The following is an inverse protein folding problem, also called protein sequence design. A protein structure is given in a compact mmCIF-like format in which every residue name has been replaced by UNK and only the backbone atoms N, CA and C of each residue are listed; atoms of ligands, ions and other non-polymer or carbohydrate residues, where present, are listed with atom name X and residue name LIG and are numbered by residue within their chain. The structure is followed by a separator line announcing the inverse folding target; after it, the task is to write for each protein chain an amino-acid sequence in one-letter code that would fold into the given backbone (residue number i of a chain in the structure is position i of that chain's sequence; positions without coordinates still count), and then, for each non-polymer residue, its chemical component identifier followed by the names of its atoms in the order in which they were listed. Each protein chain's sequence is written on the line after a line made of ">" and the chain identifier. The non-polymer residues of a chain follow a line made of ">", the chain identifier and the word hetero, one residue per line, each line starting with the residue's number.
data_IF_673864594241
#
_entry.id   IF_673864594241
#
_cell.length_a   1.000
_cell.length_b   1.000
_cell.length_c   1.000
_cell.angle_alpha   90.00
_cell.angle_beta   90.00
_cell.angle_gamma   90.00
#
_symmetry.space_group_name_H-M   'P 1'
#
loop_
_entity.id
_entity.type
_entity.pdbx_description
1 polymer ?
#
# COMPACT_ATOMS: atom_id res chain seq x y z
N UNK A 1 -10.16 0.40 -23.07
CA UNK A 1 -10.36 0.44 -21.91
C UNK A 1 -9.48 -0.12 -21.01
N UNK A 2 -8.80 0.49 -20.21
CA UNK A 2 -7.52 -0.02 -19.59
C UNK A 2 -7.98 -0.08 -17.87
N UNK A 3 -8.16 -1.70 -17.34
CA UNK A 3 -8.07 -2.00 -15.64
C UNK A 3 -6.60 -1.89 -15.40
N UNK A 4 -6.70 -1.41 -14.05
CA UNK A 4 -5.75 -0.63 -13.70
C UNK A 4 -5.62 -1.04 -11.94
N UNK A 5 -4.93 -1.98 -11.42
CA UNK A 5 -4.28 -1.97 -10.33
C UNK A 5 -3.82 -0.72 -9.58
N UNK A 6 -4.89 -0.34 -8.39
CA UNK A 6 -4.54 0.97 -7.83
C UNK A 6 -2.87 1.16 -6.83
N UNK A 7 -2.10 0.27 -6.80
CA UNK A 7 -0.80 -0.17 -6.75
C UNK A 7 -0.23 0.17 -7.77
N UNK A 8 -0.50 -0.25 -8.98
CA UNK A 8 0.07 0.02 -10.45
C UNK A 8 0.08 1.57 -11.00
N UNK A 9 -1.18 2.31 -10.47
CA UNK A 9 -1.76 3.33 -10.47
C UNK A 9 -1.15 4.38 -9.88
N UNK A 10 -0.29 4.26 -8.41
CA UNK A 10 0.48 4.79 -7.55
C UNK A 10 1.54 5.06 -8.15
N UNK A 11 2.72 3.49 -8.78
CA UNK A 11 3.94 3.63 -9.33
C UNK A 11 3.81 4.62 -10.25
N UNK A 12 2.67 4.61 -11.52
CA UNK A 12 2.96 5.30 -12.66
C UNK A 12 2.87 7.01 -12.66
N UNK A 13 2.06 7.01 -11.43
CA UNK A 13 1.75 8.34 -10.67
C UNK A 13 2.99 9.43 -10.10
N UNK A 14 3.39 7.83 -9.33
CA UNK A 14 5.10 8.96 -8.60
C UNK A 14 6.39 8.61 -10.43
N UNK A 15 6.31 7.70 -10.78
CA UNK A 15 7.05 7.54 -12.20
C UNK A 15 6.64 8.68 -12.58
N UNK A 16 5.55 9.68 -13.38
CA UNK A 16 5.41 10.38 -14.15
C UNK A 16 6.23 12.20 -12.91
N UNK A 17 6.62 11.72 -11.76
CA UNK A 17 7.47 13.12 -11.32
C UNK A 17 8.92 13.14 -11.36
N UNK A 18 8.80 11.29 -10.66
CA UNK A 18 10.40 10.94 -10.75
C UNK A 18 11.04 9.39 -11.18
N UNK A 19 11.79 9.60 -12.17
CA UNK A 19 12.03 8.76 -13.25
C UNK A 19 12.64 7.64 -12.96
N UNK A 20 13.01 7.98 -11.20
CA UNK A 20 13.71 6.43 -10.71
C UNK A 20 12.44 5.61 -10.15
N UNK A 21 11.11 5.92 -9.72
CA UNK A 21 10.57 5.33 -9.53
C UNK A 21 9.99 3.99 -10.26
N UNK A 22 9.94 2.90 -9.40
CA UNK A 22 9.98 1.58 -9.91
C UNK A 22 9.44 0.56 -9.32
N UNK A 23 9.14 1.04 -8.03
CA UNK A 23 8.44 0.02 -6.99
C UNK A 23 6.95 1.40 -6.62
N UNK A 24 5.80 0.50 -6.47
CA UNK A 24 4.41 1.09 -6.48
C UNK A 24 3.81 0.40 -4.44
N UNK A 25 3.36 1.42 -3.94
CA UNK A 25 3.14 0.28 -2.35
C UNK A 25 1.84 1.21 -1.96
N UNK A 26 1.01 0.32 -1.62
CA UNK A 26 -0.04 0.61 -1.10
C UNK A 26 -0.38 0.10 0.70
N UNK A 27 -0.16 1.04 1.55
CA UNK A 27 -0.38 1.08 2.74
C UNK A 27 -1.54 1.68 3.31
N UNK A 28 -2.71 0.86 3.34
CA UNK A 28 -4.23 1.79 3.52
C UNK A 28 -4.91 0.86 4.48
N UNK A 29 -5.83 0.62 3.74
CA UNK A 29 -6.76 -0.23 4.20
C UNK A 29 -6.56 -1.66 3.51
N UNK A 30 -6.22 -2.24 2.89
CA UNK A 30 -5.54 -3.10 1.93
C UNK A 30 -3.91 -2.79 1.62
N UNK A 31 -3.18 -3.84 1.99
CA UNK A 31 -1.58 -3.57 1.68
C UNK A 31 -1.03 -4.33 0.27
N UNK A 32 -0.80 -4.04 -0.79
CA UNK A 32 0.06 -4.79 -1.94
C UNK A 32 1.48 -3.71 -2.59
N UNK A 33 1.76 -4.38 -3.15
CA UNK A 33 3.03 -3.69 -4.25
C UNK A 33 3.23 -4.20 -5.45
N UNK A 34 3.80 -3.25 -6.50
CA UNK A 34 4.16 -3.22 -7.63
C UNK A 34 5.17 -3.03 -7.69
N UNK A 35 5.79 -3.48 -8.80
CA UNK A 35 7.39 -3.23 -9.11
C UNK A 35 7.52 -3.70 -10.82
N UNK A 36 8.50 -2.44 -11.68
CA UNK A 36 9.33 -2.94 -12.38
C UNK A 36 10.20 -4.01 -12.84
N UNK A 37 9.80 -5.08 -13.65
CA UNK A 37 10.77 -6.19 -13.31
C UNK A 37 10.95 -6.12 -15.14
N UNK A 38 12.39 -6.70 -15.47
CA UNK A 38 12.80 -6.93 -16.72
C UNK A 38 11.93 -8.29 -17.14
N UNK A 39 11.95 -8.46 -18.71
CA UNK A 39 11.07 -9.49 -18.99
C UNK A 39 11.78 -10.65 -19.11
N UNK A 40 13.06 -10.57 -19.27
CA UNK A 40 14.23 -11.92 -19.17
C UNK A 40 13.37 -12.75 -17.48
N UNK A 41 12.99 -12.21 -16.60
CA UNK A 41 12.75 -12.57 -15.45
C UNK A 41 10.91 -13.31 -15.11
N UNK A 42 10.28 -13.21 -16.03
CA UNK A 42 9.07 -13.24 -16.43
C UNK A 42 8.67 -14.31 -17.32
N UNK A 43 8.97 -15.17 -17.12
CA UNK A 43 9.23 -16.90 -17.28
C UNK A 43 7.42 -17.28 -18.25
N UNK A 44 6.19 -16.30 -17.75
CA UNK A 44 4.62 -16.77 -18.07
C UNK A 44 4.64 -15.98 -18.90
N UNK A 45 5.56 -14.62 -19.14
CA UNK A 45 5.00 -13.67 -20.21
C UNK A 45 4.97 -14.19 -21.62
N UNK A 46 3.80 -14.49 -22.19
CA UNK A 46 3.77 -15.37 -23.00
C UNK A 46 3.57 -14.42 -24.82
N UNK A 47 3.49 -12.97 -24.63
CA UNK A 47 3.02 -12.90 -25.69
C UNK A 47 4.25 -11.73 -26.39
N UNK A 48 4.26 -11.79 -27.49
CA UNK A 48 5.23 -10.85 -28.26
C UNK A 48 4.81 -9.74 -28.43
N UNK A 49 5.78 -8.68 -27.83
CA UNK A 49 6.09 -7.68 -28.03
C UNK A 49 7.61 -7.25 -27.82
N UNK A 50 7.90 -6.95 -29.22
CA UNK A 50 9.26 -7.07 -29.40
C UNK A 50 9.82 -5.88 -28.93
N UNK A 51 9.05 -4.55 -28.51
CA UNK A 51 9.56 -3.16 -28.38
C UNK A 51 9.68 -3.34 -26.80
N UNK A 52 9.06 -4.34 -26.00
CA UNK A 52 8.85 -4.36 -24.95
C UNK A 52 10.35 -4.85 -23.77
N UNK A 53 11.17 -4.95 -22.83
CA UNK A 53 11.75 -5.21 -22.26
C UNK A 53 11.78 -5.29 -20.64
N UNK A 54 10.63 -4.57 -20.49
CA UNK A 54 10.10 -4.58 -18.84
C UNK A 54 8.74 -4.63 -19.03
N UNK A 55 8.42 -5.16 -17.78
CA UNK A 55 6.71 -4.98 -17.33
C UNK A 55 6.84 -4.61 -15.92
N UNK A 56 5.39 -3.74 -15.54
CA UNK A 56 5.01 -4.26 -14.07
C UNK A 56 4.67 -5.41 -13.83
N UNK A 57 4.80 -6.05 -12.82
CA UNK A 57 4.48 -6.96 -11.93
C UNK A 57 3.41 -6.53 -10.77
N UNK A 58 2.68 -6.86 -10.31
CA UNK A 58 1.61 -6.60 -9.34
C UNK A 58 1.91 -8.00 -8.75
N UNK A 59 2.23 -7.38 -7.48
CA UNK A 59 2.92 -9.53 -6.64
C UNK A 59 1.40 -9.27 -5.95
N UNK A 60 0.27 -8.71 -5.80
CA UNK A 60 -0.57 -9.22 -4.60
C UNK A 60 -0.30 -9.96 -3.25
N UNK A 61 0.95 -8.99 -2.47
CA UNK A 61 1.56 -9.48 -1.63
C UNK A 61 0.57 -9.51 -0.37
N UNK A 62 -0.42 -9.22 -0.35
CA UNK A 62 -1.13 -9.82 0.80
C UNK A 62 -1.39 -10.86 0.96
N UNK A 63 -1.44 -11.71 -0.01
CA UNK A 63 -1.75 -13.37 0.24
C UNK A 63 -0.12 -14.11 0.99
N UNK A 64 0.82 -13.36 0.48
CA UNK A 64 2.17 -14.28 1.23
C UNK A 64 2.22 -14.76 2.62
N UNK A 65 2.36 -16.11 2.80
CA UNK A 65 1.82 -16.80 4.14
C UNK A 65 1.20 -17.28 4.11
N UNK A 66 -0.23 -17.30 3.00
CA UNK A 66 -0.97 -18.49 3.22
C UNK A 66 -1.03 -19.80 3.20
N UNK A 67 0.05 -20.06 2.62
CA UNK A 67 0.88 -21.54 2.92
C UNK A 67 1.61 -21.76 4.18
N UNK A 68 1.47 -20.89 4.81
CA UNK A 68 1.87 -21.29 6.05
C UNK A 68 3.33 -21.09 6.38
N UNK A 69 4.16 -20.20 5.31
CA UNK A 69 5.55 -20.27 5.53
C UNK A 69 5.78 -19.18 6.71
N UNK A 70 4.94 -18.25 6.93
CA UNK A 70 4.95 -16.96 8.27
C UNK A 70 4.73 -17.36 9.37
N UNK A 71 4.01 -18.71 9.63
CA UNK A 71 3.31 -19.09 11.14
C UNK A 71 4.29 -18.73 11.84
N UNK A 72 5.47 -18.42 11.75
CA UNK A 72 6.95 -18.51 12.93
C UNK A 72 7.03 -17.01 13.37
N UNK A 73 6.28 -15.85 12.62
CA UNK A 73 6.39 -14.60 12.90
C UNK A 73 5.01 -14.66 13.23
N UNK A 74 3.81 -14.96 12.99
CA UNK A 74 2.31 -15.04 13.74
C UNK A 74 2.00 -15.22 15.14
N UNK A 75 1.63 -14.59 16.04
CA UNK A 75 0.87 -14.23 16.95
C UNK A 75 -0.50 -15.01 16.85
N UNK A 76 -0.57 -15.48 18.46
CA UNK A 76 -1.78 -16.01 18.74
C UNK A 76 -3.47 -14.60 18.69
N UNK A 77 -2.64 -13.36 18.66
CA UNK A 77 -4.05 -12.29 18.15
C UNK A 77 -3.78 -12.64 16.43
N UNK A 78 -3.03 -12.80 15.70
CA UNK A 78 -2.87 -12.96 14.41
C UNK A 78 -3.60 -14.06 13.86
N UNK A 79 -3.72 -15.18 14.41
CA UNK A 79 -4.76 -15.83 14.43
C UNK A 79 -5.67 -15.54 15.05
N UNK A 80 -6.50 -15.33 15.76
CA UNK A 80 -7.44 -14.89 16.79
C UNK A 80 -8.31 -13.61 15.44
N UNK A 81 -7.72 -12.66 14.83
CA UNK A 81 -7.77 -11.77 13.91
C UNK A 81 -8.27 -12.30 12.58
N UNK A 82 -7.55 -13.43 12.05
CA UNK A 82 -7.65 -14.04 11.18
C UNK A 82 -8.77 -14.99 10.88
N UNK A 83 -8.93 -16.11 12.35
CA UNK A 83 -10.07 -16.69 12.61
C UNK A 83 -11.73 -16.21 12.62
N UNK A 84 -11.95 -14.53 12.56
CA UNK A 84 -13.29 -14.17 12.53
C UNK A 84 -13.18 -13.20 11.44
N UNK A 85 -11.97 -13.43 10.50
CA UNK A 85 -12.24 -12.68 8.62
C UNK A 85 -13.38 -13.25 8.65
N UNK A 86 -13.70 -12.48 6.84
CA UNK A 86 -14.34 -12.92 6.12
C UNK A 86 -13.69 -14.01 5.31
N UNK A 87 -12.28 -13.88 4.79
CA UNK A 87 -11.82 -15.00 4.17
C UNK A 87 -10.78 -15.73 5.33
N UNK A 88 -11.17 -16.43 6.10
CA UNK A 88 -10.11 -16.89 7.09
C UNK A 88 -8.80 -17.93 5.82
N UNK A 89 -7.76 -17.69 6.68
CA UNK A 89 -6.41 -18.81 6.26
C UNK A 89 -5.86 -18.29 4.92
N UNK A 90 -6.87 -16.27 4.46
CA UNK A 90 -6.51 -15.92 3.33
C UNK A 90 -5.89 -14.35 3.78
N UNK A 91 -5.44 -13.88 3.00
CA UNK A 91 -4.53 -12.67 2.77
C UNK A 91 -3.52 -12.32 4.49
N UNK A 92 -2.73 -13.67 4.57
CA UNK A 92 -2.35 -13.01 6.33
C UNK A 92 -1.34 -12.38 6.39
N UNK A 93 -0.49 -11.77 5.33
CA UNK A 93 0.20 -11.16 5.26
C UNK A 93 -0.30 -9.43 5.38
N UNK A 94 -1.06 -9.67 4.38
CA UNK A 94 -2.25 -8.07 4.56
C UNK A 94 -3.05 -7.91 6.30
N UNK A 95 -3.23 -8.93 6.99
CA UNK A 95 -3.65 -8.91 8.46
C UNK A 95 -3.00 -8.57 8.90
N UNK A 96 -1.52 -8.68 9.11
CA UNK A 96 -0.67 -8.40 9.87
C UNK A 96 -0.10 -6.92 9.91
N UNK A 97 -0.43 -6.03 8.47
CA UNK A 97 0.06 -5.19 8.32
C UNK A 97 -1.14 -3.88 7.83
N UNK A 98 -2.48 -4.23 7.39
CA UNK A 98 -3.03 -3.19 6.79
C UNK A 98 -4.02 -2.93 7.73
N UNK A 99 -4.16 -1.17 7.66
CA UNK A 99 -5.36 -0.50 8.12
C UNK A 99 -6.71 -1.01 8.27
N UNK A 100 -6.49 -1.59 7.78
CA UNK A 100 -8.53 -3.07 8.33
C UNK A 100 -7.96 -3.59 9.40
N UNK A 101 -7.02 -4.10 9.81
CA UNK A 101 -6.32 -5.29 10.79
C UNK A 101 -5.66 -4.80 12.16
N UNK A 102 -4.98 -3.40 11.67
CA UNK A 102 -3.94 -3.10 12.82
C UNK A 102 -4.96 -2.92 14.16
N UNK A 103 -5.94 -1.92 13.89
CA UNK A 103 -7.01 -1.77 15.26
C UNK A 103 -7.60 -2.77 15.86
N UNK A 104 -7.58 -3.87 15.01
CA UNK A 104 -8.34 -5.48 15.88
C UNK A 104 -7.28 -5.76 16.27
N UNK A 105 -6.27 -5.99 15.41
CA UNK A 105 -4.90 -6.81 16.52
C UNK A 105 -4.32 -6.11 17.92
N UNK A 106 -4.82 -4.67 18.17
CA UNK A 106 -4.42 -4.10 19.03
C UNK A 106 -5.59 -3.96 19.97
N UNK A 107 -6.83 -4.91 19.74
CA UNK A 107 -7.62 -4.72 20.35
C UNK A 107 -7.90 -5.87 20.96
N UNK A 108 -7.40 -7.50 20.32
CA UNK A 108 -7.27 -8.54 20.47
C UNK A 108 -6.31 -8.64 21.51
N UNK A 109 -5.20 -7.78 21.72
CA UNK A 109 -4.41 -8.07 22.98
C UNK A 109 -4.52 -7.28 23.79
N UNK A 110 -5.31 -6.01 23.70
CA UNK A 110 -5.72 -5.40 25.37
C UNK A 110 -6.79 -5.90 25.78
N UNK A 111 -7.98 -6.96 24.84
CA UNK A 111 -8.35 -7.88 25.70
C UNK A 111 -8.07 -8.95 26.03
N UNK A 112 -6.68 -9.34 25.89
CA UNK A 112 -5.92 -10.51 26.16
C UNK A 112 -5.67 -10.09 27.82
N UNK A 113 -4.73 -9.05 27.82
CA UNK A 113 -4.27 -8.27 28.89
C UNK A 113 -5.11 -8.02 29.93
N UNK A 114 -6.36 -7.39 29.30
CA UNK A 114 -7.67 -6.67 30.31
C UNK A 114 -8.09 -8.69 31.08
N UNK A 115 -8.19 -9.57 30.53
CA UNK A 115 -8.91 -10.61 30.84
C UNK A 115 -8.35 -11.24 31.88
N UNK A 116 -6.64 -10.78 31.57
CA UNK A 116 -5.55 -11.63 33.14
C UNK A 116 -5.16 -10.29 33.89
N UNK A 117 -5.90 -9.37 34.06
CA UNK A 117 -6.13 -8.63 34.84
C UNK A 117 -4.39 -7.37 34.87
N UNK A 118 -3.98 -7.19 33.63
CA UNK A 118 -2.73 -6.33 33.44
C UNK A 118 -3.47 -5.01 33.14
N UNK A 119 -4.67 -4.87 33.19
CA UNK A 119 -5.08 -3.76 32.72
C UNK A 119 -6.54 -3.39 32.97
N UNK A 120 -7.26 -2.41 33.59
CA UNK A 120 -8.34 -1.76 33.42
C UNK A 120 -8.89 -2.87 35.02
N UNK A 121 -8.33 -3.16 35.82
CA UNK A 121 -8.40 -4.14 36.72
C UNK A 121 -9.08 -5.59 36.11
N UNK A 122 -8.81 -5.61 35.25
CA UNK A 122 -9.83 -6.69 34.57
C UNK A 122 -11.16 -6.49 33.92
N UNK A 123 -11.54 -4.99 34.39
CA UNK A 123 -12.74 -4.27 33.66
C UNK A 123 -13.08 -3.85 32.88
N UNK A 124 -12.85 -4.28 31.43
CA UNK A 124 -12.73 -4.17 30.59
C UNK A 124 -14.29 -3.41 30.41
N UNK A 125 -14.54 -2.58 28.74
CA UNK A 125 -15.73 -1.92 28.61
C UNK A 125 -16.37 -2.82 27.50
N UNK A 126 -17.29 -2.89 27.28
CA UNK A 126 -18.16 -3.40 26.19
C UNK A 126 -17.73 -3.33 24.81
N UNK A 127 -17.32 -2.22 24.39
CA UNK A 127 -16.58 -1.65 23.40
C UNK A 127 -15.52 -2.27 22.90
N UNK A 128 -14.61 -2.26 24.05
CA UNK A 128 -13.32 -3.38 24.16
C UNK A 128 -13.43 -4.78 23.92
N UNK A 129 -14.96 -5.13 24.21
CA UNK A 129 -14.98 -6.83 23.77
C UNK A 129 -15.43 -6.86 22.93
N UNK A 130 -16.22 -5.48 22.06
CA UNK A 130 -16.52 -5.85 20.80
C UNK A 130 -15.92 -6.15 19.65
N UNK A 131 -15.81 -7.04 18.85
CA UNK A 131 -14.70 -6.97 17.59
C UNK A 131 -14.93 -5.77 16.41
N UNK A 132 -13.54 -5.62 16.00
CA UNK A 132 -13.94 -4.13 15.30
C UNK A 132 -13.70 -2.99 15.86
N UNK A 133 -13.86 -2.88 16.98
CA UNK A 133 -14.84 -1.19 18.05
C UNK A 133 -12.86 -0.89 18.01
N UNK A 134 -11.80 -1.32 18.26
CA UNK A 134 -10.74 -0.52 18.43
C UNK A 134 -10.27 0.05 16.74
N UNK A 135 -10.26 1.49 16.45
CA UNK A 135 -10.16 2.07 15.22
C UNK A 135 -8.36 2.18 14.59
N UNK A 136 -8.13 1.82 13.91
CA UNK A 136 -6.72 1.91 13.05
C UNK A 136 -6.30 3.97 13.46
N UNK A 137 -7.34 4.56 13.11
CA UNK A 137 -7.27 6.26 13.88
C UNK A 137 -6.98 6.47 15.29
N UNK A 138 -7.35 5.45 15.95
CA UNK A 138 -6.69 5.65 17.48
C UNK A 138 -5.38 4.92 17.91
N UNK A 139 -5.14 3.98 16.82
CA UNK A 139 -3.50 3.73 17.14
C UNK A 139 -2.66 5.39 16.65
N UNK A 140 -2.77 5.84 15.54
CA UNK A 140 -2.31 6.79 14.69
C UNK A 140 -2.61 8.21 16.02
N UNK A 141 -3.24 8.80 16.87
CA UNK A 141 -3.94 9.30 17.51
C UNK A 141 -2.85 8.86 19.26
N UNK A 142 -3.26 7.87 19.61
CA UNK A 142 -2.32 7.18 20.79
C UNK A 142 -1.02 8.00 20.04
N UNK A 143 -0.17 6.83 19.22
CA UNK A 143 1.54 7.45 18.94
C UNK A 143 1.74 8.78 18.54
N UNK A 144 0.43 9.58 18.65
CA UNK A 144 0.88 11.31 18.01
C UNK A 144 1.31 11.84 19.85
N UNK A 145 0.51 11.12 20.65
CA UNK A 145 1.32 11.63 22.12
C UNK A 145 2.69 11.56 22.52
N UNK A 146 3.35 12.65 22.81
CA UNK A 146 4.58 12.85 23.23
C UNK A 146 5.03 11.96 25.04
N UNK A 147 6.06 11.80 24.87
CA UNK A 147 6.32 10.65 26.26
C UNK A 147 6.14 11.71 27.71
N UNK A 148 5.18 11.12 28.39
CA UNK A 148 4.67 11.12 29.57
C UNK A 148 3.14 12.32 29.09
N UNK A 149 2.76 12.33 27.99
CA UNK A 149 1.68 12.79 27.64
C UNK A 149 0.59 11.91 26.99
N UNK A 150 -1.12 12.14 27.31
CA UNK A 150 -1.85 11.17 27.14
C UNK A 150 -2.94 11.84 26.30
N UNK A 151 -2.77 12.82 25.29
CA UNK A 151 -4.36 13.44 25.37
C UNK A 151 -5.14 12.88 24.80
N UNK A 152 -4.52 12.50 23.28
CA UNK A 152 -5.51 11.44 22.21
C UNK A 152 -5.90 10.07 23.08
N UNK A 153 -4.47 9.24 23.94
CA UNK A 153 -4.98 8.29 25.16
C UNK A 153 -5.97 8.30 25.66
N UNK A 154 -6.40 9.69 26.25
CA UNK A 154 -7.77 9.74 27.14
C UNK A 154 -8.67 10.06 26.46
N UNK A 155 -8.25 10.46 25.26
CA UNK A 155 -9.50 10.85 24.19
C UNK A 155 -10.15 9.22 23.76
N UNK A 156 -9.44 8.44 23.21
CA UNK A 156 -9.84 7.25 23.27
C UNK A 156 -10.30 6.24 24.04
N UNK A 157 -9.50 6.22 25.07
CA UNK A 157 -9.88 5.67 26.60
C UNK A 157 -11.31 6.24 26.39
N UNK A 158 -11.72 7.28 26.58
CA UNK A 158 -13.22 7.55 26.84
C UNK A 158 -13.96 7.50 25.26
N UNK A 159 -13.49 7.18 24.53
CA UNK A 159 -14.45 6.80 23.04
C UNK A 159 -14.48 5.06 23.11
N UNK A 160 -13.67 4.74 23.90
CA UNK A 160 -13.74 3.09 24.87
C UNK A 160 -14.24 3.04 25.78
N UNK A 161 -14.86 4.03 26.10
CA UNK A 161 -16.09 3.59 27.47
C UNK A 161 -15.29 3.32 28.37
N UNK A 162 -13.83 3.76 29.04
CA UNK A 162 -12.77 3.24 29.39
C UNK A 162 -11.91 4.30 30.42
N UNK A 163 -13.12 5.70 30.85
CA UNK A 163 -12.97 6.94 31.38
C UNK A 163 -11.74 6.60 32.63
N UNK A 164 -11.77 5.59 33.32
CA UNK A 164 -11.62 5.28 34.69
C UNK A 164 -10.02 4.90 34.83
N UNK A 165 -9.38 4.78 33.44
CA UNK A 165 -8.22 3.90 33.14
C UNK A 165 -7.18 5.05 33.87
N UNK A 166 -6.00 4.07 34.52
CA UNK A 166 -4.74 4.95 34.89
C UNK A 166 -3.61 5.44 34.30
N UNK A 167 -2.92 6.10 34.80
CA UNK A 167 -1.88 6.26 33.94
C UNK A 167 -0.85 5.13 33.39
N UNK A 168 -0.75 4.52 34.09
CA UNK A 168 -0.17 2.86 33.77
C UNK A 168 -0.95 2.36 33.04
N UNK A 169 -2.24 1.81 32.89
CA UNK A 169 -3.02 1.61 31.92
C UNK A 169 -2.97 2.50 30.26
N UNK A 170 -2.86 3.65 30.20
CA UNK A 170 -2.36 4.24 29.34
C UNK A 170 -1.02 4.02 28.85
N UNK A 171 -0.08 4.07 29.82
CA UNK A 171 1.24 3.44 29.29
C UNK A 171 1.67 2.04 28.58
N UNK A 172 0.35 0.90 28.62
CA UNK A 172 0.29 0.00 28.34
C UNK A 172 0.02 -0.20 27.54
N UNK A 173 -1.45 0.60 26.83
CA UNK A 173 -2.44 1.38 25.64
C UNK A 173 -1.10 1.85 24.80
N UNK A 174 -0.24 2.98 25.14
CA UNK A 174 0.84 3.47 24.09
C UNK A 174 1.81 2.40 23.46
N UNK A 175 2.05 1.62 24.43
CA UNK A 175 3.64 0.55 24.30
C UNK A 175 2.84 -0.54 23.09
N UNK A 176 0.96 -1.06 23.73
CA UNK A 176 0.50 -2.09 22.48
C UNK A 176 0.50 -1.33 21.38
N UNK A 177 0.12 -0.06 21.47
CA UNK A 177 -0.18 0.30 19.85
C UNK A 177 1.48 1.07 18.75
N UNK A 178 2.34 0.93 19.84
CA UNK A 178 3.98 1.22 19.25
C UNK A 178 4.39 -0.30 18.79
N UNK A 179 4.19 -1.11 19.69
CA UNK A 179 4.56 -2.69 19.52
C UNK A 179 3.52 -2.83 18.03
N UNK A 180 2.50 -3.10 17.36
CA UNK A 180 2.00 -3.38 16.65
C UNK A 180 2.30 -2.54 15.32
N UNK A 181 2.19 -1.16 15.40
CA UNK A 181 2.24 -0.56 14.32
C UNK A 181 3.81 -0.59 14.24
N UNK A 182 4.66 -0.61 15.07
CA UNK A 182 6.30 -1.02 14.07
C UNK A 182 6.57 -2.10 13.36
N UNK A 183 5.93 -3.25 14.25
CA UNK A 183 5.89 -4.62 13.56
C UNK A 183 5.34 -4.34 12.11
N UNK A 184 4.65 -3.65 12.32
CA UNK A 184 3.70 -3.76 10.56
C UNK A 184 4.86 -2.83 9.63
N UNK A 185 4.93 -1.97 10.41
CA UNK A 185 6.16 -1.12 9.21
C UNK A 185 7.30 -2.27 8.94
N UNK A 186 8.00 -2.86 10.18
CA UNK A 186 9.10 -3.84 9.88
C UNK A 186 8.94 -4.83 8.77
N UNK A 187 7.60 -5.97 8.97
CA UNK A 187 7.05 -6.39 8.15
C UNK A 187 6.98 -5.77 6.45
N UNK A 188 6.31 -4.79 6.32
CA UNK A 188 6.06 -4.47 5.29
C UNK A 188 7.62 -3.62 4.71
N UNK A 189 8.34 -3.13 5.09
CA UNK A 189 9.52 -2.74 4.89
C UNK A 189 10.85 -4.17 4.34
N UNK A 190 10.41 -5.03 5.04
CA UNK A 190 11.46 -6.69 4.60
C UNK A 190 10.69 -6.91 2.93
N UNK A 191 9.69 -6.62 3.02
CA UNK A 191 8.81 -6.91 1.72
C UNK A 191 9.61 -6.01 0.52
N UNK A 192 9.48 -4.58 0.73
CA UNK A 192 10.44 -3.60 0.56
C UNK A 192 11.69 -3.95 -0.13
N UNK A 193 12.50 -4.11 0.96
CA UNK A 193 13.78 -4.10 0.67
C UNK A 193 14.11 -5.82 0.14
N UNK A 194 12.95 -6.50 0.33
CA UNK A 194 12.88 -7.53 -0.89
C UNK A 194 13.10 -7.51 -2.51
N UNK A 195 12.45 -7.15 -2.52
CA UNK A 195 11.72 -6.35 -3.83
C UNK A 195 13.05 -5.17 -4.44
N UNK A 196 13.76 -4.14 -3.73
CA UNK A 196 14.63 -3.49 -3.76
C UNK A 196 16.35 -4.41 -4.25
N UNK A 197 16.59 -5.13 -3.39
CA UNK A 197 17.49 -6.03 -3.42
C UNK A 197 17.87 -6.81 -4.17
N UNK A 198 16.09 -7.48 -5.12
CA UNK A 198 15.81 -8.33 -6.38
C UNK A 198 15.82 -7.82 -7.60
N UNK A 199 15.81 -6.00 -7.83
CA UNK A 199 15.65 -5.38 -9.02
C UNK A 199 17.30 -5.12 -9.48
N UNK A 200 18.54 -5.46 -8.14
CA UNK A 200 19.18 -4.41 -8.08
C UNK A 200 19.92 -3.74 -9.00
N UNK A 201 19.23 -2.53 -8.84
CA UNK A 201 19.30 -1.03 -9.61
C UNK A 201 20.32 -0.49 -8.26
N UNK A 202 21.28 0.69 -9.18
CA UNK A 202 21.87 1.48 -7.66
C UNK A 202 20.76 2.16 -6.66
N UNK A 203 19.80 3.25 -7.86
CA UNK A 203 18.81 3.97 -7.16
C UNK A 203 17.37 3.17 -7.66
N UNK A 204 16.43 3.64 -6.35
CA UNK A 204 15.11 3.01 -6.63
C UNK A 204 14.00 4.20 -5.75
N UNK A 205 13.59 4.92 -6.52
CA UNK A 205 12.11 5.33 -5.44
C UNK A 205 10.98 4.30 -5.27
N UNK A 206 10.31 4.24 -4.24
CA UNK A 206 9.14 3.74 -3.91
C UNK A 206 7.67 4.77 -3.80
N UNK A 207 7.01 4.64 -4.90
CA UNK A 207 6.08 5.64 -4.72
C UNK A 207 5.25 4.96 -3.85
N UNK A 208 5.08 5.59 -2.77
CA UNK A 208 4.00 5.49 -1.23
C UNK A 208 2.39 6.02 -1.58
N UNK A 209 1.37 5.18 -1.39
CA UNK A 209 0.03 5.33 -1.28
C UNK A 209 -0.86 4.85 0.19
N UNK A 210 -1.99 5.42 1.21
CA UNK A 210 -2.72 4.46 1.72
C UNK A 210 -2.77 5.63 3.15
N UNK A 211 -3.77 5.20 3.29
CA UNK A 211 -4.21 5.75 4.86
C UNK A 211 -3.20 5.23 6.01
N UNK A 212 -2.63 4.42 6.15
CA UNK A 212 -1.88 4.12 7.48
C UNK A 212 -0.39 4.67 7.56
N UNK A 213 0.01 5.14 5.98
CA UNK A 213 1.31 5.18 5.69
C UNK A 213 1.27 7.10 5.92
N UNK A 214 0.06 7.38 5.39
CA UNK A 214 -0.24 9.23 5.17
C UNK A 214 -0.37 9.77 6.82
N UNK A 215 -0.63 8.73 7.38
CA UNK A 215 -1.72 9.39 8.73
C UNK A 215 -0.79 8.68 10.17
N UNK A 216 -0.03 8.27 10.07
CA UNK A 216 0.99 7.59 11.30
C UNK A 216 1.94 8.16 11.49
N UNK A 217 1.95 8.78 12.46
CA UNK A 217 3.20 9.93 13.32
C UNK A 217 5.19 9.12 12.47
N UNK A 218 4.86 7.99 12.80
CA UNK A 218 5.92 7.31 12.88
C UNK A 218 6.30 5.86 11.71
N UNK A 219 5.04 6.37 10.88
CA UNK A 219 5.20 5.07 9.81
C UNK A 219 6.53 5.07 9.03
N UNK A 220 6.70 6.36 8.35
CA UNK A 220 7.78 6.50 7.22
C UNK A 220 8.85 6.25 7.80
N UNK A 221 9.26 6.84 9.17
CA UNK A 221 10.63 7.23 9.13
C UNK A 221 11.16 5.36 10.40
N UNK A 222 10.11 4.58 10.53
CA UNK A 222 10.32 3.31 11.26
C UNK A 222 10.48 2.60 9.52
N UNK A 223 9.78 3.04 8.50
CA UNK A 223 9.85 2.15 7.05
C UNK A 223 11.22 2.44 6.92
N UNK A 224 11.93 3.51 6.33
CA UNK A 224 13.07 4.46 6.15
C UNK A 224 13.87 3.28 7.00
N UNK A 225 14.41 3.74 8.45
CA UNK A 225 15.23 2.94 8.55
C UNK A 225 15.00 1.54 8.79
N UNK A 226 14.04 0.69 8.74
CA UNK A 226 14.12 -0.83 8.89
C UNK A 226 14.45 -1.48 7.15
N UNK A 227 14.07 -0.08 6.20
CA UNK A 227 14.42 -0.67 4.74
C UNK A 227 15.84 -0.65 4.74
N UNK A 228 16.81 0.32 5.71
CA UNK A 228 18.16 0.91 5.06
C UNK A 228 18.91 -0.52 5.53
N UNK A 229 18.12 -0.70 7.03
CA UNK A 229 18.68 -2.21 7.59
C UNK A 229 18.90 -3.51 6.89
N UNK A 230 17.64 -3.68 6.12
CA UNK A 230 17.65 -4.56 5.09
C UNK A 230 18.35 -4.58 3.50
N UNK A 231 18.07 -3.57 2.85
CA UNK A 231 18.50 -3.20 1.40
C UNK A 231 20.67 -3.65 1.41
N UNK A 232 20.67 -4.10 0.85
CA UNK A 232 22.12 -4.67 0.49
C UNK A 232 23.07 -3.18 0.03
N UNK A 233 24.01 -3.06 0.75
CA UNK A 233 24.57 -1.61 0.87
C UNK A 233 24.54 -0.65 -0.83
N UNK A 234 25.40 -2.22 -1.78
CA UNK A 234 25.51 -1.51 -3.22
C UNK A 234 24.02 -0.39 -3.67
N UNK A 235 22.53 -0.69 -2.76
CA UNK A 235 21.50 0.48 -3.60
C UNK A 235 21.27 0.36 -2.55
N UNK A 236 20.57 2.15 -3.14
CA UNK A 236 20.14 3.14 -2.23
C UNK A 236 18.36 3.10 -3.13
N UNK A 237 17.78 3.92 -2.14
CA UNK A 237 16.83 4.14 -2.13
C UNK A 237 16.14 5.59 -1.33
N UNK A 238 14.34 5.97 -1.66
CA UNK A 238 13.72 6.75 -1.75
C UNK A 238 12.40 6.32 -1.21
N UNK A 239 11.82 6.99 -0.35
CA UNK A 239 10.29 6.45 -0.20
C UNK A 239 9.00 8.27 -0.74
N UNK A 240 8.57 7.70 -1.94
CA UNK A 240 7.69 9.51 -2.34
C UNK A 240 6.32 8.87 -1.89
N UNK A 241 5.93 10.00 -1.41
CA UNK A 241 4.65 9.92 -1.12
C UNK A 241 3.52 10.15 -2.44
N UNK A 242 2.36 9.73 -3.07
CA UNK A 242 1.47 9.69 -3.93
C UNK A 242 0.44 10.99 -3.28
N UNK A 243 0.13 12.13 -4.68
CA UNK A 243 -0.65 12.65 -4.03
C UNK A 243 -2.05 12.15 -4.52
N UNK A 244 -2.29 11.00 -5.42
CA UNK A 244 -3.17 10.44 -6.27
C UNK A 244 -3.30 9.57 -7.32
N UNK A 245 -2.82 8.29 -6.80
CA UNK A 245 -2.00 7.12 -7.22
C UNK A 245 -3.04 6.92 -7.92
N UNK A 246 -4.57 6.24 -7.49
CA UNK A 246 -5.62 5.83 -8.14
C UNK A 246 -6.41 6.55 -9.69
N UNK A 247 -6.38 8.16 -9.20
CA UNK A 247 -6.63 8.86 -10.53
C UNK A 247 -5.88 9.07 -11.20
N UNK A 248 -4.71 9.69 -11.35
CA UNK A 248 -3.77 10.08 -11.88
C UNK A 248 -2.70 9.00 -12.85
N UNK A 249 -2.80 8.06 -12.44
CA UNK A 249 -2.20 6.67 -12.39
C UNK A 249 -3.20 6.07 -12.84
N UNK A 250 -4.17 6.07 -13.06
CA UNK A 250 -5.22 4.85 -14.41
C UNK A 250 -5.23 5.77 -15.52
N UNK A 251 -5.38 7.22 -15.07
CA UNK A 251 -5.33 8.50 -16.62
C UNK A 251 -3.54 8.43 -17.72
N UNK A 252 -2.45 8.10 -17.00
CA UNK A 252 -1.38 7.78 -17.51
C UNK A 252 -1.35 6.50 -18.24
N UNK A 253 -2.06 5.27 -17.83
CA UNK A 253 -1.62 3.69 -17.98
C UNK A 253 -2.50 3.94 -19.02
N UNK A 254 -3.78 4.34 -18.94
CA UNK A 254 -4.88 4.46 -20.35
C UNK A 254 -4.17 4.98 -21.29
N UNK A 255 -3.70 6.57 -21.60
CA UNK A 255 -3.11 6.68 -22.32
C UNK A 255 -2.07 6.15 -22.95
N UNK A 256 -1.09 5.37 -22.00
CA UNK A 256 -0.16 4.51 -22.85
C UNK A 256 -0.89 3.52 -23.54
N UNK A 257 -1.60 2.47 -22.69
CA UNK A 257 -2.43 1.69 -23.65
C UNK A 257 -2.87 2.02 -24.91
N UNK A 258 -3.61 3.33 -24.91
CA UNK A 258 -4.12 3.99 -25.80
C UNK A 258 -3.33 4.08 -27.36
N UNK A 259 -1.96 4.62 -26.97
CA UNK A 259 -1.04 4.77 -27.93
C UNK A 259 -0.12 3.61 -28.26
N UNK A 260 0.05 2.90 -27.56
CA UNK A 260 0.53 1.48 -27.80
C UNK A 260 -0.16 0.67 -28.84
N UNK A 261 -1.65 0.82 -28.78
CA UNK A 261 -2.88 0.06 -29.50
C UNK A 261 -2.58 1.03 -31.06
N UNK A 262 -2.81 2.41 -31.31
CA UNK A 262 -2.60 3.16 -32.05
C UNK A 262 -0.81 2.80 -33.16
N UNK A 263 -0.18 2.62 -32.22
CA UNK A 263 0.89 2.28 -33.01
C UNK A 263 1.24 0.78 -33.64
N UNK A 264 0.41 -0.59 -32.80
CA UNK A 264 0.39 -1.77 -33.09
C UNK A 264 -0.94 -1.41 -34.32
N UNK A 265 -1.78 -0.61 -34.42
CA UNK A 265 -2.70 -0.28 -35.91
C UNK A 265 -2.03 -0.20 -36.55
N UNK A 266 -1.14 1.06 -36.75
CA UNK A 266 -0.06 1.97 -37.85
C UNK A 266 0.93 0.33 -38.37
N UNK A 267 1.42 -0.14 -37.20
CA UNK A 267 2.84 -1.40 -37.44
C UNK A 267 1.53 -2.43 -38.15
N UNK A 268 0.23 -3.16 -38.39
CA UNK A 268 -0.50 -4.09 -39.24
C UNK A 268 -1.08 -3.68 -40.37
N UNK A 269 -1.30 -2.34 -40.66
CA UNK A 269 -1.43 -1.30 -41.33
C UNK A 269 -0.50 -1.59 -42.35
N UNK A 270 0.59 -1.05 -42.23
CA UNK A 270 2.14 -1.34 -42.71
C UNK A 270 2.54 -2.55 -43.26
N UNK A 271 1.95 -3.57 -42.52
CA UNK A 271 2.27 -4.91 -42.69
C UNK A 271 1.05 -5.79 -44.00
N UNK A 272 -0.17 -4.66 -44.73
CA UNK A 272 -1.13 -5.28 -45.13
C UNK A 272 -2.06 -5.95 -44.12
N UNK A 273 -1.70 -6.40 -42.69
CA UNK A 273 -2.08 -7.52 -42.01
C UNK A 273 -3.72 -7.02 -41.73
N UNK A 274 -3.74 -5.72 -41.55
CA UNK A 274 -4.82 -4.64 -40.96
C UNK A 274 -6.22 -4.36 -41.65
N UNK A 275 -7.05 -4.86 -41.72
CA UNK A 275 -8.85 -4.13 -42.56
C UNK A 275 -9.51 -3.63 -41.31
N UNK A 276 -9.34 -2.03 -41.62
CA UNK A 276 -10.51 -1.38 -41.08
C UNK A 276 -11.82 -1.99 -41.21
N UNK A 277 -12.72 -2.03 -40.18
CA UNK A 277 -13.98 -1.94 -40.29
C UNK A 277 -14.63 -0.71 -40.96
N UNK A 278 -15.50 -1.71 -41.78
CA UNK A 278 -16.17 -0.53 -42.74
C UNK A 278 -17.49 0.33 -41.88
N UNK A 279 -16.84 1.48 -41.13
CA UNK A 279 -18.27 2.35 -40.92
C UNK A 279 -17.19 3.26 -40.43
N UNK A 280 -16.62 4.21 -41.17
CA UNK A 280 -15.65 5.47 -40.42
C UNK A 280 -16.53 7.09 -40.91
N UNK A 281 -17.41 7.54 -40.04
CA UNK A 281 -17.73 8.67 -39.96
C UNK A 281 -17.57 9.61 -39.12
N UNK A 282 -16.91 8.75 -37.99
CA UNK A 282 -16.51 10.01 -36.55
C UNK A 282 -15.27 9.78 -36.42
N UNK A 283 -14.28 9.66 -36.90
CA UNK A 283 -13.05 9.53 -36.50
C UNK A 283 -12.53 11.03 -36.25
N UNK A 284 -13.13 12.17 -37.00
CA UNK A 284 -12.76 13.34 -37.00
C UNK A 284 -12.76 13.73 -35.59
N UNK A 285 -14.11 13.69 -35.09
CA UNK A 285 -13.92 14.41 -33.58
C UNK A 285 -13.37 13.75 -32.43
N UNK A 286 -12.95 12.61 -32.65
CA UNK A 286 -11.99 11.42 -31.48
C UNK A 286 -10.80 11.74 -31.30
N UNK A 287 -10.64 12.38 -32.69
CA UNK A 287 -8.99 13.04 -32.99
C UNK A 287 -8.90 14.34 -32.35
N UNK A 288 -9.71 15.18 -32.21
CA UNK A 288 -9.70 16.43 -31.95
C UNK A 288 -9.57 16.60 -30.40
N UNK A 289 -10.81 15.56 -29.82
CA UNK A 289 -10.72 15.45 -28.06
C UNK A 289 -9.63 14.97 -27.61
N UNK A 290 -8.86 13.73 -28.08
CA UNK A 290 -7.35 13.51 -27.58
C UNK A 290 -6.32 14.45 -27.30
N UNK A 291 -6.56 15.49 -29.29
CA UNK A 291 -5.25 16.02 -28.87
C UNK A 291 -5.86 17.41 -28.23
N UNK A 292 -7.18 17.83 -28.08
CA UNK A 292 -7.46 18.77 -26.77
C UNK A 292 -7.05 18.47 -25.35
N UNK A 293 -7.22 16.46 -25.15
CA UNK A 293 -7.08 16.57 -23.46
C UNK A 293 -5.57 16.64 -23.52
N UNK A 294 -4.58 16.02 -24.61
CA UNK A 294 -3.06 16.07 -24.52
C UNK A 294 -2.68 17.41 -23.95
N UNK A 295 -3.40 18.39 -24.62
CA UNK A 295 -3.29 20.02 -24.83
C UNK A 295 -3.66 20.45 -23.66
N UNK A 296 -4.63 20.21 -22.94
CA UNK A 296 -5.23 20.92 -21.33
C UNK A 296 -4.31 20.32 -20.55
N UNK A 297 -3.74 18.71 -20.56
CA UNK A 297 -2.60 18.23 -19.43
C UNK A 297 -1.21 19.12 -19.77
N UNK A 298 -0.77 19.45 -20.91
CA UNK A 298 0.43 20.18 -21.22
C UNK A 298 0.18 21.53 -20.67
N UNK A 299 -0.74 22.03 -20.63
CA UNK A 299 -1.05 23.52 -20.30
C UNK A 299 -0.94 23.59 -18.45
N UNK A 300 -1.87 22.59 -17.93
CA UNK A 300 -2.05 22.85 -16.22
C UNK A 300 -0.70 22.47 -15.67
N UNK A 301 0.73 22.23 -16.32
CA UNK A 301 2.25 21.91 -15.90
C UNK A 301 3.22 23.37 -16.38
N UNK A 302 2.69 23.99 -17.08
CA UNK A 302 3.35 25.49 -17.41
C UNK A 302 2.49 26.78 -16.06
N UNK A 303 1.76 26.16 -15.44
CA UNK A 303 1.26 27.30 -14.22
C UNK A 303 1.38 26.72 -12.97
N UNK A 304 2.83 26.02 -12.71
CA UNK A 304 2.86 26.13 -11.06
C UNK A 304 4.86 26.10 -11.26
N UNK A 305 4.87 27.36 -11.48
CA UNK A 305 6.48 27.75 -10.69
C UNK A 305 5.52 29.32 -9.50
#
# INVERSE_FOLDING_TARGET
>A
MAIVNDTTGTLMSCALKNRECRVGLIIGTGANACYMETLENVELFSDDFPDVNQVVVNTELGAFGDNRILNFIRTKWDDEVDSISLNRGKQLFEKMISGMYLGETVRCVLVDLCKRGFIFEGKGSNKLFTSKAFQTAYISGIESDKENEYLFTRQVMSAMDLRDASLDDCDVVKLVCKRVSTRAAHLVSAAVATILNKMKRPHTTVGVDGSVYKFHPHFHDLMMAKISELVRPEFTFDLMLSEDGSGRGAALVAAVAAKQEHRRKISMEQMGLYVPPRDTVNRKNSRRELEDLVSKINRTNLNVT
#
